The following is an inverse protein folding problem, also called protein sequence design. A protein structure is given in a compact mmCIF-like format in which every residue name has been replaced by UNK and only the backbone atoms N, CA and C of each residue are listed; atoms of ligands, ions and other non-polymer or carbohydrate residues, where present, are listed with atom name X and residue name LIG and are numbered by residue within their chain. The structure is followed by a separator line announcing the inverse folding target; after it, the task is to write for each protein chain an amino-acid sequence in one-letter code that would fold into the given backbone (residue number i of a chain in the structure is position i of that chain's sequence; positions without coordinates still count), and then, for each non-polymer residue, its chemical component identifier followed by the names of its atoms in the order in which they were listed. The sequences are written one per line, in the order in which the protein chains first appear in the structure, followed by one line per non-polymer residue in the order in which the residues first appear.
data_IF_450404313512
#
_entry.id   IF_450404313512
#
_cell.length_a   1.000
_cell.length_b   1.000
_cell.length_c   1.000
_cell.angle_alpha   90.00
_cell.angle_beta   90.00
_cell.angle_gamma   90.00
#
_symmetry.space_group_name_H-M   'P 1'
#
loop_
_entity.id
_entity.type
_entity.pdbx_description
1 polymer ?
#
# COMPACT_ATOMS: atom_id res chain seq x y z
N UNK A 1 4.48 11.01 -5.50
CA UNK A 1 5.40 10.46 -4.94
C UNK A 1 6.73 9.70 -5.53
N UNK A 2 7.73 10.04 -5.31
CA UNK A 2 9.05 9.38 -5.56
C UNK A 2 8.59 8.10 -6.18
N UNK A 3 8.47 7.15 -4.96
CA UNK A 3 8.69 5.71 -4.71
C UNK A 3 8.03 5.34 -6.15
N UNK A 4 6.97 5.99 -6.79
CA UNK A 4 5.73 5.02 -8.04
C UNK A 4 7.46 4.85 -9.47
N UNK A 5 7.39 6.14 -9.79
CA UNK A 5 8.23 6.30 -10.82
C UNK A 5 9.74 5.07 -10.75
N UNK A 6 10.18 5.05 -9.67
CA UNK A 6 11.70 4.26 -9.23
C UNK A 6 11.11 2.88 -9.21
N UNK A 7 10.34 2.64 -8.41
CA UNK A 7 9.90 1.01 -8.89
C UNK A 7 9.51 0.59 -10.00
N UNK A 8 8.41 1.32 -10.76
CA UNK A 8 7.74 1.23 -11.92
C UNK A 8 8.90 0.66 -13.25
N UNK A 9 10.01 1.90 -13.18
CA UNK A 9 11.14 1.14 -14.49
C UNK A 9 11.30 -0.19 -13.96
N UNK A 10 11.32 -0.57 -12.97
CA UNK A 10 11.86 -2.56 -12.41
C UNK A 10 10.83 -2.97 -12.64
N UNK A 11 9.35 -2.80 -12.16
CA UNK A 11 8.56 -4.01 -12.86
C UNK A 11 8.36 -3.59 -14.09
N UNK A 12 8.48 -2.60 -14.80
CA UNK A 12 8.22 -3.17 -16.33
C UNK A 12 9.01 -3.47 -16.82
N UNK A 13 10.15 -3.73 -16.85
CA UNK A 13 11.77 -4.93 -16.65
C UNK A 13 11.29 -6.13 -16.51
N UNK A 14 10.84 -6.41 -15.50
CA UNK A 14 10.53 -7.80 -14.82
C UNK A 14 9.32 -8.22 -14.93
N UNK A 15 8.15 -7.39 -14.68
CA UNK A 15 6.95 -8.27 -14.75
C UNK A 15 5.73 -9.02 -16.42
N UNK A 16 6.43 -8.32 -17.26
CA UNK A 16 5.99 -8.95 -18.65
C UNK A 16 6.28 -10.26 -18.56
N UNK A 17 7.43 -10.69 -18.11
CA UNK A 17 8.39 -12.39 -18.25
C UNK A 17 7.64 -13.06 -16.75
N UNK A 18 6.92 -12.55 -16.18
CA UNK A 18 6.96 -13.13 -14.92
C UNK A 18 5.89 -14.59 -15.01
N UNK A 19 6.73 -16.00 -14.93
CA UNK A 19 6.22 -16.94 -14.46
C UNK A 19 5.29 -17.38 -13.64
N UNK A 20 5.72 -17.00 -12.59
CA UNK A 20 4.98 -17.32 -11.04
C UNK A 20 4.24 -15.55 -10.53
N UNK A 21 2.96 -15.27 -10.82
CA UNK A 21 2.47 -14.48 -10.55
C UNK A 21 1.93 -13.68 -9.29
N UNK A 22 3.45 -13.09 -8.50
CA UNK A 22 2.70 -12.73 -6.74
C UNK A 22 1.17 -12.06 -7.11
N UNK A 23 1.19 -11.18 -8.36
CA UNK A 23 -0.04 -10.09 -7.66
C UNK A 23 -1.50 -10.74 -7.92
N UNK A 24 -1.78 -11.63 -6.83
CA UNK A 24 -3.35 -12.13 -6.78
C UNK A 24 -3.91 -11.10 -6.17
N UNK A 25 -5.58 -11.17 -6.74
CA UNK A 25 -6.54 -10.64 -6.47
C UNK A 25 -6.87 -10.40 -4.85
N UNK A 26 -6.49 -11.41 -3.75
CA UNK A 26 -6.42 -11.51 -2.70
C UNK A 26 -5.15 -10.44 -1.79
N UNK A 27 -4.41 -9.99 -2.58
CA UNK A 27 -3.43 -9.13 -2.30
C UNK A 27 -3.92 -7.06 -2.62
N UNK A 28 -4.57 -7.18 -3.52
CA UNK A 28 -5.06 -5.80 -3.89
C UNK A 28 -5.96 -5.43 -2.59
N UNK A 29 -6.32 -5.61 -1.58
CA UNK A 29 -7.32 -5.45 -0.62
C UNK A 29 -6.46 -4.18 0.41
N UNK A 30 -6.82 -2.98 0.61
CA UNK A 30 -6.43 -2.07 1.28
C UNK A 30 -7.42 -2.47 3.08
N UNK A 31 -6.12 -2.60 4.04
CA UNK A 31 -7.05 -2.70 4.90
C UNK A 31 -7.52 -1.67 5.72
N UNK A 32 -7.54 -1.25 6.96
CA UNK A 32 -8.00 0.23 7.66
C UNK A 32 -6.65 1.18 7.81
N UNK A 33 -5.84 0.74 7.81
CA UNK A 33 -4.61 1.34 7.94
C UNK A 33 -4.01 2.12 6.39
N UNK A 34 -4.06 1.03 5.26
CA UNK A 34 -4.18 1.91 4.49
C UNK A 34 -5.40 3.00 4.11
N UNK A 35 -6.34 2.53 4.63
CA UNK A 35 -7.67 3.43 4.24
C UNK A 35 -7.13 4.92 4.98
N UNK A 36 -6.78 4.84 6.28
CA UNK A 36 -6.28 5.87 7.12
C UNK A 36 -5.30 6.80 6.32
N UNK A 37 -4.73 6.02 5.64
CA UNK A 37 -3.29 6.73 4.94
C UNK A 37 -3.58 7.73 3.64
N UNK A 38 -4.52 6.76 2.92
CA UNK A 38 -4.84 7.06 1.89
C UNK A 38 -5.86 8.55 1.81
N UNK A 39 -6.57 8.51 3.11
CA UNK A 39 -7.94 9.54 3.46
C UNK A 39 -6.75 10.94 3.77
N UNK A 40 -5.77 10.50 4.73
CA UNK A 40 -4.87 11.39 5.55
C UNK A 40 -4.48 12.50 4.08
N UNK A 41 -4.00 11.68 2.91
CA UNK A 41 -3.52 12.15 1.50
C UNK A 41 -4.24 12.88 0.69
N UNK A 42 -5.63 13.06 1.25
CA UNK A 42 -7.03 13.34 0.59
C UNK A 42 -7.10 12.62 -1.21
N UNK A 43 -6.65 11.44 -0.95
CA UNK A 43 -6.73 10.34 -1.88
C UNK A 43 -7.60 9.29 -1.88
N UNK A 44 -8.33 9.26 -3.41
CA UNK A 44 -9.78 8.39 -3.22
C UNK A 44 -8.96 6.72 -3.11
N UNK A 45 -9.31 6.17 -2.50
CA UNK A 45 -9.77 4.27 -2.50
C UNK A 45 -9.62 3.89 -4.04
N UNK A 46 -8.68 2.96 -4.32
CA UNK A 46 -9.44 2.38 -5.41
C UNK A 46 -10.06 1.15 -5.67
N UNK A 47 -11.49 1.13 -6.44
CA UNK A 47 -12.60 1.43 -6.05
C UNK A 47 -12.01 -1.12 -6.43
N UNK A 48 -12.40 -1.84 -5.24
CA UNK A 48 -12.11 -2.90 -5.74
C UNK A 48 -13.46 -4.21 -5.91
N UNK A 49 -12.88 -5.12 -6.71
CA UNK A 49 -13.95 -5.97 -7.41
C UNK A 49 -14.13 -7.37 -6.44
N UNK A 50 -14.98 -7.27 -5.06
CA UNK A 50 -15.05 -8.16 -4.57
C UNK A 50 -15.66 -9.21 -5.19
N UNK A 51 -15.88 -10.24 -6.31
CA UNK A 51 -16.67 -10.47 -7.19
C UNK A 51 -15.86 -11.35 -7.55
N UNK A 52 -14.22 -11.28 -8.06
CA UNK A 52 -13.72 -11.86 -8.55
C UNK A 52 -12.64 -12.59 -7.69
N UNK A 53 -12.18 -13.69 -7.83
CA UNK A 53 -11.49 -15.10 -7.45
C UNK A 53 -9.79 -14.21 -6.69
N UNK A 54 -10.50 -14.80 -5.81
CA UNK A 54 -9.10 -14.17 -4.91
C UNK A 54 -7.30 -14.42 -4.68
N UNK A 55 -7.29 -16.00 -5.38
CA UNK A 55 -6.19 -16.28 -5.98
C UNK A 55 -6.00 -15.89 -7.49
N UNK A 56 -6.83 -15.47 -8.01
CA UNK A 56 -6.76 -14.85 -9.73
C UNK A 56 -6.11 -13.70 -9.39
N UNK A 57 -5.87 -13.46 -11.07
CA UNK A 57 -4.70 -12.25 -11.40
C UNK A 57 -5.79 -10.96 -10.65
N UNK A 58 -5.18 -10.27 -9.98
CA UNK A 58 -5.59 -8.58 -9.46
C UNK A 58 -6.03 -8.12 -10.76
N UNK A 59 -7.28 -7.13 -10.20
CA UNK A 59 -7.71 -6.29 -11.21
C UNK A 59 -6.83 -5.11 -11.38
N UNK A 60 -5.88 -4.80 -10.89
CA UNK A 60 -5.10 -3.95 -11.20
C UNK A 60 -3.15 -4.13 -11.55
N UNK A 61 -3.57 -5.59 -12.19
CA UNK A 61 -2.51 -6.10 -12.97
C UNK A 61 -2.47 -5.35 -14.24
N UNK A 62 -1.71 -4.80 -14.69
CA UNK A 62 -1.37 -4.91 -16.24
C UNK A 62 -0.18 -5.33 -16.79
N UNK A 63 0.09 -5.29 -18.07
CA UNK A 63 1.45 -5.64 -18.82
C UNK A 63 2.77 -5.43 -18.36
N UNK A 64 3.20 -4.04 -17.59
CA UNK A 64 3.80 -4.08 -17.39
C UNK A 64 4.57 -4.03 -15.97
N UNK A 65 3.28 -4.33 -14.88
CA UNK A 65 3.08 -4.22 -13.37
C UNK A 65 2.03 -4.01 -13.16
N UNK A 66 2.04 -3.44 -12.16
CA UNK A 66 0.41 -2.78 -11.31
C UNK A 66 0.41 -1.43 -12.15
N UNK A 67 -1.13 -1.19 -12.13
CA UNK A 67 -1.48 -0.01 -12.95
C UNK A 67 -1.74 0.89 -12.10
N UNK A 68 -2.25 0.69 -10.50
CA UNK A 68 -1.63 1.50 -9.24
C UNK A 68 -0.34 2.23 -9.00
N UNK A 69 0.26 3.41 -9.00
CA UNK A 69 1.14 4.30 -8.15
C UNK A 69 1.39 3.21 -7.07
N UNK A 70 2.85 2.96 -6.89
CA UNK A 70 2.96 2.71 -5.36
C UNK A 70 2.80 2.64 -4.25
N UNK A 71 2.93 4.05 -4.04
CA UNK A 71 2.21 4.61 -2.89
C UNK A 71 0.60 4.49 -2.67
N UNK A 72 -0.12 4.65 -3.77
CA UNK A 72 -1.72 4.39 -3.65
C UNK A 72 -2.02 2.21 -3.33
N UNK A 73 -1.22 1.79 -3.54
CA UNK A 73 -1.27 0.13 -3.33
C UNK A 73 -1.37 -0.23 -1.41
N UNK A 74 -2.15 -1.28 -1.74
CA UNK A 74 -2.50 -1.85 -0.03
C UNK A 74 -1.09 -1.74 0.17
N UNK A 75 -0.79 -1.39 0.98
CA UNK A 75 0.89 -1.53 2.14
C UNK A 75 1.70 -2.59 2.23
N UNK A 76 0.88 -3.91 2.23
CA UNK A 76 1.68 -4.87 1.64
C UNK A 76 2.15 -5.30 0.55
N UNK A 77 1.41 -4.84 -0.61
CA UNK A 77 2.02 -4.50 -1.97
C UNK A 77 3.17 -3.72 -1.99
N UNK A 78 2.86 -2.61 -0.93
CA UNK A 78 4.16 -1.61 -1.12
C UNK A 78 5.77 -2.34 -1.05
N UNK A 79 5.19 -3.63 0.15
CA UNK A 79 7.24 -3.97 0.87
C UNK A 79 7.00 -5.28 0.01
N UNK A 80 6.24 -5.59 -0.53
CA UNK A 80 6.55 -6.76 -1.64
C UNK A 80 7.16 -6.92 -2.42
N UNK A 81 8.67 -7.79 -2.35
CA UNK A 81 9.25 -7.84 -3.59
C UNK A 81 9.41 -9.16 -4.10
N UNK A 82 9.33 -9.50 -5.02
CA UNK A 82 9.27 -10.94 -5.65
C UNK A 82 11.23 -11.07 -5.89
N UNK A 83 11.48 -12.45 -5.92
CA UNK A 83 12.74 -12.96 -6.18
C UNK A 83 13.41 -12.02 -7.77
N UNK A 84 12.57 -12.13 -8.56
CA UNK A 84 12.73 -11.53 -9.94
C UNK A 84 13.15 -9.61 -9.85
N UNK A 85 12.00 -9.40 -8.96
CA UNK A 85 12.83 -7.69 -8.91
C UNK A 85 13.54 -7.00 -7.58
N UNK A 86 14.28 -8.12 -6.96
CA UNK A 86 15.16 -8.22 -6.41
C UNK A 86 16.20 -8.42 -7.07
N UNK A 87 16.47 -9.35 -7.69
CA UNK A 87 17.49 -9.42 -8.86
C UNK A 87 17.89 -7.82 -9.22
N UNK A 88 16.52 -7.70 -10.02
CA UNK A 88 16.84 -5.94 -10.79
C UNK A 88 17.27 -5.15 -10.13
N UNK A 89 16.98 -4.98 -8.89
CA UNK A 89 16.80 -3.54 -7.74
C UNK A 89 18.69 -4.03 -7.55
N UNK A 90 19.08 -5.42 -7.47
CA UNK A 90 20.78 -5.35 -6.98
C UNK A 90 21.44 -5.19 -8.29
N UNK A 91 21.20 -5.58 -9.16
CA UNK A 91 21.87 -5.26 -10.76
C UNK A 91 21.63 -4.29 -11.21
N UNK A 92 21.07 -3.28 -10.51
CA UNK A 92 20.62 -2.11 -11.40
C UNK A 92 21.37 -0.82 -10.82
N UNK A 93 21.14 0.54 -10.76
CA UNK A 93 21.86 1.53 -10.47
C UNK A 93 21.66 1.59 -9.26
N UNK A 94 22.96 1.52 -8.25
CA UNK A 94 22.96 2.05 -6.56
C UNK A 94 22.29 3.09 -6.21
N UNK A 95 22.41 3.73 -6.81
CA UNK A 95 22.00 5.29 -6.94
C UNK A 95 20.80 5.34 -6.77
N UNK A 96 19.93 4.75 -7.82
CA UNK A 96 18.47 4.25 -7.84
C UNK A 96 18.00 3.80 -6.28
N UNK A 97 18.38 2.63 -6.63
CA UNK A 97 17.92 1.66 -5.08
C UNK A 97 18.29 2.87 -3.89
N UNK A 98 19.37 3.51 -3.69
CA UNK A 98 19.22 4.62 -2.74
C UNK A 98 17.78 5.06 -2.39
N UNK A 99 18.19 6.13 -3.55
CA UNK A 99 16.56 6.70 -3.99
C UNK A 99 15.52 6.12 -3.47
N UNK A 100 15.16 4.94 -4.13
CA UNK A 100 14.23 3.83 -3.54
C UNK A 100 13.81 3.52 -2.25
N UNK A 101 15.10 3.24 -1.43
CA UNK A 101 14.69 3.05 -0.27
C UNK A 101 14.61 4.24 0.82
N UNK A 102 14.74 5.57 0.08
CA UNK A 102 14.54 6.48 0.89
C UNK A 102 13.22 7.10 0.75
N UNK A 103 12.80 6.78 -0.77
CA UNK A 103 11.03 7.42 -0.41
C UNK A 103 10.38 6.30 -0.23
N UNK A 104 10.52 4.86 -0.18
CA UNK A 104 9.86 4.19 1.03
C UNK A 104 10.07 4.34 2.24
N UNK A 105 10.98 4.51 2.58
CA UNK A 105 11.56 4.87 3.90
C UNK A 105 9.87 6.45 4.71
N UNK A 106 10.16 7.42 3.67
CA UNK A 106 9.50 8.66 3.71
C UNK A 106 7.70 8.23 3.78
N UNK A 107 7.36 6.83 2.98
CA UNK A 107 6.07 6.18 3.06
C UNK A 107 6.15 5.44 4.33
N UNK A 108 6.99 4.95 5.14
CA UNK A 108 6.74 4.49 6.18
C UNK A 108 6.38 5.12 7.65
N UNK A 109 6.83 6.51 7.50
CA UNK A 109 7.22 7.70 8.57
C UNK A 109 5.56 8.10 8.63
N UNK A 110 5.12 8.44 7.24
CA UNK A 110 3.77 8.88 6.61
C UNK A 110 2.75 7.74 7.49
N UNK A 111 2.82 6.78 6.71
CA UNK A 111 1.69 5.73 7.02
C UNK A 111 1.87 5.58 8.38
N UNK A 112 3.03 5.39 9.00
CA UNK A 112 2.95 5.53 11.10
C UNK A 112 2.59 6.70 11.51
N UNK A 113 2.58 7.69 11.41
CA UNK A 113 2.28 9.13 11.93
C UNK A 113 0.48 9.12 11.79
N UNK A 114 0.39 8.96 10.41
CA UNK A 114 -1.44 9.16 10.22
C UNK A 114 -1.72 7.64 11.17
N UNK A 115 -1.35 6.61 11.24
CA UNK A 115 -2.14 5.85 11.73
C UNK A 115 -1.97 6.17 13.95
N UNK A 116 -1.11 6.98 14.11
CA UNK A 116 -0.98 7.32 15.30
C UNK A 116 -2.24 8.16 15.85
N UNK A 117 -2.59 9.00 14.80
CA UNK A 117 -2.99 10.27 14.81
C UNK A 117 -4.88 10.10 14.31
N UNK A 118 -5.05 8.57 14.02
CA UNK A 118 -6.08 8.19 13.83
C UNK A 118 -6.87 7.07 14.89
N UNK A 119 -5.81 6.52 15.17
CA UNK A 119 -5.71 5.53 16.75
C UNK A 119 -6.00 6.23 17.63
N UNK A 120 -5.30 7.47 17.96
CA UNK A 120 -6.33 8.32 19.05
C UNK A 120 -7.15 9.11 18.83
N UNK A 121 -7.58 10.27 17.63
CA UNK A 121 -8.87 10.26 17.93
C UNK A 121 -10.27 8.85 17.80
N UNK A 122 -9.86 7.92 17.17
CA UNK A 122 -10.88 6.83 17.71
C UNK A 122 -10.65 6.40 18.97
N UNK A 123 -9.69 6.65 20.01
CA UNK A 123 -9.54 6.51 21.04
C UNK A 123 -10.43 7.66 21.79
N UNK A 124 -10.41 8.63 21.11
CA UNK A 124 -11.18 9.83 21.87
C UNK A 124 -12.54 9.71 21.58
N UNK A 125 -13.16 9.73 20.42
CA UNK A 125 -14.63 9.19 20.40
C UNK A 125 -14.92 8.30 21.50
N UNK A 126 -14.36 6.98 21.39
CA UNK A 126 -14.45 5.55 22.17
C UNK A 126 -14.71 6.23 23.71
N UNK A 127 -13.61 6.90 24.12
CA UNK A 127 -14.41 7.57 25.47
C UNK A 127 -15.00 8.32 25.81
N UNK A 128 -15.55 9.38 24.93
CA UNK A 128 -16.78 10.25 24.65
C UNK A 128 -17.75 9.62 25.05
N UNK A 129 -17.79 8.22 23.99
CA UNK A 129 -19.31 7.38 23.99
C UNK A 129 -19.73 6.66 25.03
N UNK A 130 -18.10 6.00 25.63
CA UNK A 130 -18.47 5.41 26.94
C UNK A 130 -18.66 6.61 28.63
N UNK A 131 -18.24 7.64 28.37
CA UNK A 131 -18.94 8.69 29.22
C UNK A 131 -19.94 9.31 28.90
N UNK A 132 -20.85 9.07 28.07
CA UNK A 132 -22.53 9.21 27.67
C UNK A 132 -22.62 8.00 28.04
N UNK A 133 -22.79 6.93 28.45
CA UNK A 133 -23.17 5.83 28.33
C UNK A 133 -22.87 5.81 30.58
N UNK A 134 -22.08 6.26 30.87
CA UNK A 134 -22.08 6.12 32.32
C UNK A 134 -23.20 7.46 32.85
N UNK A 135 -22.89 8.59 32.07
CA UNK A 135 -23.53 9.76 32.74
C UNK A 135 -25.58 9.03 32.84
N UNK A 136 -25.98 8.64 31.91
CA UNK A 136 -27.21 8.36 31.51
C UNK A 136 -27.90 6.99 32.57
N UNK A 137 -26.67 6.12 33.65
CA UNK A 137 -27.56 5.40 34.46
C UNK A 137 -27.73 5.84 35.62
N UNK A 138 -27.22 6.57 35.67
CA UNK A 138 -27.45 7.91 38.03
C UNK A 138 -28.68 8.83 37.01
#
# INVERSE_FOLDING_TARGET
MESSPLIEEYTAAVCPDCVDVCCRQKHGTHRSRDLAYLLALGTPVPPLDAGRDPDGPCQFMGQAGCTLPRWTRAFKCTWFFCEPLLAALNEGDPRKARRLSAALQEMVDRYNGENDEVGEAINQETAIWTRIKSDKRG
#
